data_IF_201361616091
#
_entry.id   IF_201361616091
#
_cell.length_a   1.000
_cell.length_b   1.000
_cell.length_c   1.000
_cell.angle_alpha   90.00
_cell.angle_beta   90.00
_cell.angle_gamma   90.00
#
_symmetry.space_group_name_H-M   'P 1'
#
loop_
_entity.id
_entity.type
_entity.pdbx_description
1 polymer ?
#
# COMPACT_ATOMS: atom_id res chain seq x y z
N UNK A 1 -27.48 -32.87 16.44
CA UNK A 1 -27.38 -32.59 14.33
C UNK A 1 -25.77 -31.62 15.05
N UNK A 2 -24.80 -32.09 14.65
CA UNK A 2 -23.32 -31.12 14.58
C UNK A 2 -22.83 -30.84 13.58
N UNK A 3 -23.06 -29.30 13.01
CA UNK A 3 -22.71 -28.55 12.19
C UNK A 3 -21.22 -28.10 12.74
N UNK A 4 -20.29 -29.29 12.93
CA UNK A 4 -18.89 -28.38 12.77
C UNK A 4 -18.71 -28.54 11.66
N UNK A 5 -18.52 -27.25 10.33
CA UNK A 5 -17.67 -26.97 9.89
C UNK A 5 -15.97 -26.82 9.91
N UNK A 6 -15.65 -27.62 9.63
CA UNK A 6 -14.02 -27.97 10.20
C UNK A 6 -13.37 -27.09 8.71
N UNK A 7 -13.21 -25.45 9.09
CA UNK A 7 -12.42 -25.11 7.71
C UNK A 7 -11.38 -25.74 7.65
N UNK A 8 -10.82 -26.15 6.21
CA UNK A 8 -9.73 -27.07 5.75
C UNK A 8 -8.69 -25.83 6.37
N UNK A 9 -7.24 -26.11 6.58
CA UNK A 9 -6.20 -25.95 6.55
C UNK A 9 -6.14 -25.01 5.07
N UNK A 10 -5.91 -23.49 5.22
CA UNK A 10 -5.54 -22.78 4.25
C UNK A 10 -4.18 -23.29 3.15
N UNK A 11 -4.05 -23.35 1.77
CA UNK A 11 -3.37 -23.67 0.75
C UNK A 11 -1.63 -22.93 1.39
N UNK A 12 -0.63 -23.67 1.41
CA UNK A 12 0.63 -22.96 1.22
C UNK A 12 0.51 -21.59 0.71
N UNK A 13 -0.07 -22.08 -1.16
CA UNK A 13 -0.19 -20.70 -1.84
C UNK A 13 -1.07 -19.19 -0.76
N UNK A 14 -2.06 -19.80 -0.22
CA UNK A 14 -3.30 -18.56 0.24
C UNK A 14 -2.73 -18.14 1.98
N UNK A 15 -1.58 -18.93 2.28
CA UNK A 15 -0.78 -18.45 3.52
C UNK A 15 0.34 -17.92 2.73
N UNK A 16 0.64 -17.67 1.33
CA UNK A 16 2.16 -16.57 1.16
C UNK A 16 1.38 -15.41 0.65
N UNK A 17 0.14 -15.84 0.10
CA UNK A 17 -0.61 -14.41 -0.32
C UNK A 17 -1.39 -13.51 0.65
N UNK A 18 -1.67 -14.63 1.62
CA UNK A 18 -2.17 -13.69 3.23
C UNK A 18 -1.43 -13.03 3.95
N UNK A 19 0.09 -13.90 3.92
CA UNK A 19 1.27 -12.78 4.53
C UNK A 19 1.78 -11.76 3.55
N UNK A 20 1.65 -11.89 2.37
CA UNK A 20 2.21 -10.91 1.24
C UNK A 20 1.11 -9.78 1.27
N UNK A 21 -0.27 -9.85 1.47
CA UNK A 21 -1.15 -8.58 1.64
C UNK A 21 -0.76 -8.09 3.10
N UNK A 22 -0.17 -8.61 4.59
CA UNK A 22 0.25 -8.56 5.68
C UNK A 22 1.13 -7.29 5.89
N UNK A 23 2.49 -7.54 4.97
CA UNK A 23 3.52 -6.69 4.55
C UNK A 23 3.08 -5.62 4.22
N UNK A 24 2.63 -5.71 2.78
CA UNK A 24 2.17 -4.41 2.11
C UNK A 24 1.27 -3.90 3.26
N UNK A 25 -0.01 -3.84 4.00
CA UNK A 25 -0.44 -3.28 5.06
C UNK A 25 0.09 -2.71 5.90
N UNK A 26 1.53 -3.26 6.98
CA UNK A 26 1.96 -3.10 7.56
C UNK A 26 2.46 -1.85 7.45
N UNK A 27 3.79 -1.87 5.61
CA UNK A 27 4.10 -0.82 5.15
C UNK A 27 3.68 0.09 5.05
N UNK A 28 2.38 0.07 4.56
CA UNK A 28 1.56 1.45 4.38
C UNK A 28 1.27 2.29 5.77
N UNK A 29 0.44 1.19 6.42
CA UNK A 29 0.36 2.06 7.75
C UNK A 29 1.79 2.70 8.51
N UNK A 30 3.03 2.23 8.41
CA UNK A 30 4.19 2.43 9.08
C UNK A 30 5.10 3.85 8.07
N UNK A 31 4.79 3.67 7.16
CA UNK A 31 5.43 4.96 5.71
C UNK A 31 4.01 6.22 5.75
N UNK A 32 3.22 5.57 5.75
CA UNK A 32 1.97 6.94 5.37
C UNK A 32 1.40 7.36 6.73
N UNK A 33 0.65 6.48 7.49
CA UNK A 33 -0.35 6.79 8.55
C UNK A 33 0.52 7.03 9.91
N UNK A 34 1.92 6.19 10.37
CA UNK A 34 2.52 6.60 11.36
C UNK A 34 3.28 7.45 10.91
N UNK A 35 4.51 7.87 9.47
CA UNK A 35 5.56 7.88 9.48
C UNK A 35 7.04 7.62 9.86
N UNK A 36 6.53 6.05 10.42
CA UNK A 36 7.75 5.37 10.93
C UNK A 36 8.64 5.22 9.70
N UNK A 37 9.86 6.17 9.26
CA UNK A 37 10.15 5.51 8.49
C UNK A 37 11.48 4.26 8.90
N UNK A 38 11.84 4.00 10.05
CA UNK A 38 12.61 2.72 10.22
C UNK A 38 11.69 1.18 10.13
N UNK A 39 10.26 1.67 10.65
CA UNK A 39 9.45 0.30 10.13
C UNK A 39 9.70 -0.22 9.12
N UNK A 40 9.08 0.96 8.61
CA UNK A 40 8.43 1.22 7.14
C UNK A 40 9.60 0.40 6.36
N UNK A 41 10.88 1.42 6.15
CA UNK A 41 11.66 0.36 5.38
C UNK A 41 12.32 -0.53 6.07
N UNK A 42 11.88 -1.66 6.92
CA UNK A 42 12.68 -2.70 7.53
C UNK A 42 11.67 -3.86 6.41
N UNK A 43 10.44 -3.21 5.90
CA UNK A 43 9.77 -4.58 4.76
C UNK A 43 10.66 -4.34 3.20
N UNK A 44 11.93 -3.00 2.93
CA UNK A 44 12.20 -3.55 1.88
C UNK A 44 13.83 -4.76 2.04
N UNK A 45 13.81 -5.67 0.49
CA UNK A 45 14.81 -6.23 0.55
C UNK A 45 16.79 -5.24 0.25
N UNK A 46 17.19 -5.82 -0.27
CA UNK A 46 18.44 -5.08 -0.20
C UNK A 46 19.09 -4.24 -1.04
N UNK A 47 17.51 -4.68 -2.41
CA UNK A 47 17.29 -3.76 -3.43
C UNK A 47 16.04 -3.71 -3.73
N UNK A 48 15.54 -1.74 -3.62
CA UNK A 48 14.49 -1.85 -4.20
C UNK A 48 13.91 -0.70 -5.46
N UNK A 49 13.18 -1.03 -6.70
CA UNK A 49 13.30 -0.42 -7.66
C UNK A 49 11.88 -0.08 -7.46
N UNK A 50 11.57 1.42 -7.91
CA UNK A 50 10.72 2.64 -8.24
C UNK A 50 10.50 2.71 -9.23
N UNK A 51 9.05 3.00 -9.73
CA UNK A 51 9.03 3.27 -11.20
C UNK A 51 7.95 4.51 -11.12
N UNK A 52 7.42 5.20 -9.68
CA UNK A 52 6.80 6.76 -9.80
C UNK A 52 7.51 7.56 -10.36
N UNK A 53 7.95 8.30 -10.95
CA UNK A 53 9.07 9.22 -11.59
C UNK A 53 8.62 10.68 -10.45
N UNK A 54 8.02 10.90 -9.87
CA UNK A 54 8.41 11.62 -8.60
C UNK A 54 8.88 11.31 -7.13
N UNK A 55 9.62 10.09 -7.39
CA UNK A 55 10.12 9.88 -6.20
C UNK A 55 11.59 9.34 -6.28
N UNK A 56 12.73 9.38 -5.93
CA UNK A 56 13.94 8.71 -6.29
C UNK A 56 14.09 7.33 -5.88
N UNK A 57 14.79 6.46 -6.94
CA UNK A 57 14.83 4.91 -6.42
C UNK A 57 15.36 4.68 -5.77
N UNK A 58 15.05 3.39 -4.78
CA UNK A 58 15.93 2.56 -3.65
C UNK A 58 15.33 3.15 -2.41
N UNK A 59 16.29 2.54 -1.30
CA UNK A 59 15.59 2.60 -0.18
C UNK A 59 16.08 4.11 0.55
N UNK A 60 16.81 4.62 0.23
CA UNK A 60 17.01 6.15 0.79
C UNK A 60 16.19 7.38 -0.19
N UNK A 61 15.82 6.86 -1.46
CA UNK A 61 14.99 7.62 -2.05
C UNK A 61 13.18 7.57 -1.35
N UNK A 62 13.16 6.25 -0.82
CA UNK A 62 11.88 6.51 -0.09
C UNK A 62 12.14 6.72 0.86
N UNK A 63 12.98 6.85 1.97
CA UNK A 63 13.22 7.28 3.33
C UNK A 63 13.24 9.12 2.95
N UNK A 64 13.80 8.86 2.33
CA UNK A 64 13.96 10.64 1.53
C UNK A 64 12.32 10.96 1.25
N UNK A 65 11.81 10.68 0.45
CA UNK A 65 10.30 10.96 0.21
C UNK A 65 9.02 11.28 1.58
N UNK A 66 9.64 9.97 2.66
CA UNK A 66 8.04 9.79 3.24
C UNK A 66 8.52 10.59 4.53
N UNK A 67 10.06 11.42 4.52
CA UNK A 67 10.15 12.67 5.44
C UNK A 67 9.99 13.93 5.13
N UNK A 68 9.73 14.27 3.53
CA UNK A 68 9.49 15.10 2.52
C UNK A 68 7.86 15.31 3.03
N UNK A 69 7.36 14.16 2.38
CA UNK A 69 5.52 13.86 2.76
C UNK A 69 4.98 14.50 4.11
N UNK A 70 5.66 14.09 5.06
CA UNK A 70 5.26 14.28 6.48
C UNK A 70 5.59 16.02 7.29
N UNK A 71 7.00 16.57 6.67
CA UNK A 71 7.22 17.30 7.06
C UNK A 71 6.28 18.65 6.49
N UNK A 72 5.91 18.19 5.45
CA UNK A 72 4.88 19.28 4.24
C UNK A 72 3.30 18.52 4.99
N UNK A 73 3.00 17.28 4.91
CA UNK A 73 1.36 17.21 5.23
C UNK A 73 1.27 16.52 6.47
N UNK A 74 1.57 17.04 7.39
CA UNK A 74 1.90 16.19 8.85
C UNK A 74 0.10 15.74 9.41
N UNK A 75 -0.46 16.03 8.73
CA UNK A 75 -2.13 15.22 8.73
C UNK A 75 -2.63 14.13 7.69
N UNK A 76 -1.62 13.47 6.64
CA UNK A 76 -1.80 12.94 5.55
C UNK A 76 -2.34 11.73 6.30
N UNK A 77 -3.37 11.07 5.52
CA UNK A 77 -3.90 9.27 5.79
C UNK A 77 -3.91 8.79 4.47
N UNK A 78 -3.43 7.72 4.41
CA UNK A 78 -4.03 6.55 3.86
C UNK A 78 -5.11 5.35 4.06
N UNK A 79 -6.56 5.58 3.38
CA UNK A 79 -7.21 4.47 3.88
C UNK A 79 -7.01 3.77 2.92
N UNK A 80 -7.06 2.19 3.00
CA UNK A 80 -6.90 0.94 2.13
C UNK A 80 -8.03 0.11 1.93
N UNK A 81 -8.94 0.27 0.64
CA UNK A 81 -10.59 0.39 0.28
C UNK A 81 -10.43 -1.39 0.03
N UNK A 82 -9.32 -1.76 -0.75
CA UNK A 82 -9.22 -2.97 -1.33
C UNK A 82 -7.77 -3.73 -1.32
N UNK A 83 -7.41 -4.93 -1.03
CA UNK A 83 -6.27 -5.55 -1.50
C UNK A 83 -6.60 -6.65 -2.12
N UNK A 84 -5.57 -6.39 -3.59
CA UNK A 84 -5.24 -8.06 -4.31
C UNK A 84 -4.14 -8.54 -3.80
N UNK A 85 -3.86 -9.84 -3.85
CA UNK A 85 -2.47 -10.33 -4.12
C UNK A 85 -2.43 -12.06 -4.99
N UNK A 86 -1.65 -12.02 -6.03
CA UNK A 86 -1.80 -12.51 -6.64
C UNK A 86 -0.31 -13.08 -6.88
N UNK A 87 0.23 -14.38 -6.81
CA UNK A 87 1.46 -14.92 -6.91
C UNK A 87 2.62 -13.88 -5.99
N UNK A 88 3.26 -13.10 -6.70
CA UNK A 88 4.52 -12.36 -5.87
C UNK A 88 4.07 -11.01 -5.90
N UNK A 89 3.18 -10.38 -6.39
CA UNK A 89 2.30 -9.39 -6.49
C UNK A 89 1.04 -9.49 -5.93
N UNK A 90 1.29 -7.53 -4.75
CA UNK A 90 -0.23 -7.25 -4.31
C UNK A 90 -0.48 -5.77 -4.47
N UNK A 91 -1.51 -5.68 -5.34
CA UNK A 91 -2.66 -4.37 -5.62
C UNK A 91 -3.36 -3.69 -4.32
N UNK A 92 -3.49 -2.15 -4.37
CA UNK A 92 -3.64 -1.80 -3.67
C UNK A 92 -4.63 -1.30 -3.85
N UNK A 93 -6.07 -0.71 -3.68
CA UNK A 93 -6.56 0.54 -4.29
C UNK A 93 -7.09 1.20 -2.76
N UNK A 94 -6.57 2.91 -2.63
CA UNK A 94 -6.55 3.47 -1.62
C UNK A 94 -7.35 4.66 -1.98
N UNK A 95 -7.56 5.36 -0.75
CA UNK A 95 -7.88 6.68 -0.53
C UNK A 95 -6.86 7.58 -0.07
N UNK A 96 -6.07 8.36 -0.41
CA UNK A 96 -4.82 9.12 0.10
C UNK A 96 -5.33 10.53 0.26
N UNK A 97 -5.33 11.18 1.65
CA UNK A 97 -5.54 12.41 1.93
C UNK A 97 -4.33 13.35 2.12
N UNK A 98 -4.11 14.58 2.10
CA UNK A 98 -2.68 15.48 2.35
C UNK A 98 -3.33 16.39 3.57
N UNK A 99 -4.71 16.28 3.73
CA UNK A 99 -5.28 17.32 5.02
C UNK A 99 -6.46 16.34 5.22
N UNK A 100 -7.34 16.53 6.20
CA UNK A 100 -8.42 15.75 6.50
C UNK A 100 -9.42 16.21 5.84
N UNK A 101 -9.70 17.28 5.46
CA UNK A 101 -10.53 18.34 4.61
C UNK A 101 -10.55 18.31 2.88
N UNK A 102 -9.54 17.47 2.54
CA UNK A 102 -9.21 17.42 1.23
C UNK A 102 -10.38 16.13 0.72
N UNK A 103 -10.56 16.56 -0.36
CA UNK A 103 -11.65 14.90 -1.01
C UNK A 103 -10.60 14.09 -1.70
N UNK A 104 -9.12 13.86 -1.66
CA UNK A 104 -7.73 13.36 -1.89
C UNK A 104 -8.07 12.85 -3.20
N UNK A 105 -7.20 11.60 -3.57
CA UNK A 105 -6.93 10.92 -4.60
C UNK A 105 -6.73 9.63 -4.38
N UNK A 106 -7.51 8.83 -5.37
CA UNK A 106 -7.89 7.55 -6.08
C UNK A 106 -6.47 7.04 -5.77
N UNK A 107 -5.70 6.17 -5.13
CA UNK A 107 -4.65 5.53 -5.96
C UNK A 107 -4.41 3.84 -6.14
N UNK A 108 -3.99 3.28 -6.76
CA UNK A 108 -3.71 2.23 -7.40
C UNK A 108 -1.73 1.76 -7.18
N UNK A 109 -1.85 1.45 -6.02
CA UNK A 109 -0.50 0.62 -5.18
C UNK A 109 -0.16 -0.55 -6.13
N UNK A 110 0.99 -0.91 -6.78
CA UNK A 110 1.33 -2.27 -7.11
C UNK A 110 2.85 -2.68 -6.18
N UNK A 111 2.52 -3.32 -5.74
CA UNK A 111 3.80 -3.87 -4.90
C UNK A 111 4.15 -5.53 -5.53
N UNK A 112 5.69 -5.80 -6.07
CA UNK A 112 5.96 -7.22 -5.95
C UNK A 112 6.56 -7.64 -4.78
N UNK A 113 7.00 -8.60 -4.30
CA UNK A 113 7.59 -9.23 -3.11
C UNK A 113 8.67 -10.30 -3.31
N UNK A 114 9.38 -10.47 -2.73
CA UNK A 114 10.59 -11.70 -3.25
C UNK A 114 11.15 -12.47 -1.47
N UNK A 115 11.09 -13.29 -1.16
CA UNK A 115 11.21 -13.57 0.09
C UNK A 115 11.07 -12.70 1.16
N UNK A 116 9.92 -12.56 1.34
CA UNK A 116 8.88 -11.64 2.21
C UNK A 116 9.22 -9.98 2.63
N UNK A 117 10.07 -9.71 1.42
CA UNK A 117 10.79 -8.19 1.14
C UNK A 117 9.72 -7.58 0.07
N UNK A 118 9.82 -6.37 0.09
CA UNK A 118 8.81 -5.36 -0.99
C UNK A 118 10.47 -5.00 -1.78
N UNK A 119 10.21 -5.33 -3.18
CA UNK A 119 11.91 -5.13 -4.00
C UNK A 119 11.46 -4.20 -5.07
N UNK A 120 10.01 -4.12 -5.74
CA UNK A 120 9.62 -3.18 -6.66
C UNK A 120 8.30 -2.85 -6.18
N UNK A 121 8.08 -1.03 -6.68
CA UNK A 121 6.53 -0.62 -6.96
C UNK A 121 6.38 0.54 -8.22
N UNK A 122 4.72 0.29 -8.27
CA UNK A 122 4.37 1.25 -9.57
C UNK A 122 2.96 1.89 -8.50
N UNK A 123 2.85 3.13 -9.11
CA UNK A 123 1.64 3.81 -8.52
C UNK A 123 1.27 4.41 -9.58
N UNK A 124 -0.76 4.27 -9.82
CA UNK A 124 -0.85 5.75 -10.50
C UNK A 124 -1.91 6.21 -9.62
N UNK A 125 -1.92 7.60 -9.56
CA UNK A 125 -2.59 8.30 -9.13
C UNK A 125 -4.03 9.05 -9.55
N UNK A 126 -4.94 9.22 -9.03
CA UNK A 126 -6.36 10.41 -9.81
C UNK A 126 -7.07 10.98 -8.97
N UNK A 127 -7.47 12.23 -9.26
CA UNK A 127 -7.90 13.29 -8.32
C UNK A 127 -9.27 12.76 -8.00
N UNK A 128 -9.78 12.93 -7.13
CA UNK A 128 -11.41 12.29 -6.55
C UNK A 128 -12.03 13.24 -7.32
N UNK A 129 -12.92 13.30 -8.01
CA UNK A 129 -13.81 14.12 -9.05
C UNK A 129 -14.97 14.71 -7.70
N UNK A 130 -15.19 15.88 -8.56
CA UNK A 130 -15.93 16.59 -7.39
C UNK A 130 -17.41 16.39 -7.98
N UNK A 131 -17.44 15.95 -8.94
CA UNK A 131 -18.77 15.65 -9.77
C UNK A 131 -18.47 14.27 -10.95
N UNK A 132 -19.03 13.17 -11.08
CA UNK A 132 -18.71 12.63 -11.88
C UNK A 132 -20.28 12.14 -12.95
N UNK A 133 -20.40 11.38 -14.21
CA UNK A 133 -21.24 10.84 -15.00
C UNK A 133 -22.12 9.62 -14.60
N UNK A 134 -21.18 8.93 -13.76
CA UNK A 134 -21.89 7.69 -13.17
C UNK A 134 -22.29 7.20 -11.75
N UNK A 135 -22.46 8.25 -11.17
CA UNK A 135 -22.93 8.33 -9.43
C UNK A 135 -22.16 7.52 -8.47
N UNK A 136 -21.57 6.68 -9.01
CA UNK A 136 -20.74 5.60 -8.09
C UNK A 136 -19.87 6.24 -7.46
N UNK A 137 -19.10 6.19 -6.25
CA UNK A 137 -17.79 6.14 -5.94
C UNK A 137 -16.47 5.83 -6.12
N UNK A 138 -15.35 6.55 -6.45
CA UNK A 138 -14.50 5.90 -7.13
C UNK A 138 -13.48 4.92 -6.03
N UNK A 139 -14.28 5.47 -5.14
CA UNK A 139 -13.37 4.99 -3.93
C UNK A 139 -14.47 3.40 -3.59
#
# INVERSE_FOLDING_TARGET
MNDQEKTAPRSSADSILARNKAIVLDFIEQAVNQGNIDAASAHFGDAYIQHNPNIPDGVEGFRSYVRQLRQTFPDVRGEVKRIVAEGDYVIVHMLAKRDPEEAGLAIVDIFRLSANKLVEHWEVRQPIAESDLHGNSMI
#
